data_IF_501173062224
#
_entry.id   IF_501173062224
#
_cell.length_a   1.000
_cell.length_b   1.000
_cell.length_c   1.000
_cell.angle_alpha   90.00
_cell.angle_beta   90.00
_cell.angle_gamma   90.00
#
_symmetry.space_group_name_H-M   'P 1'
#
loop_
_entity.id
_entity.type
_entity.pdbx_description
1 polymer ?
#
# COMPACT_ATOMS: atom_id res chain seq x y z
N UNK A 1 0.19 -22.32 -9.67
CA UNK A 1 0.12 -21.13 -9.91
C UNK A 1 0.03 -19.87 -9.09
N UNK A 2 1.44 -19.39 -9.73
CA UNK A 2 1.51 -17.89 -8.68
C UNK A 2 0.62 -16.76 -8.33
N UNK A 3 -0.17 -16.51 -9.92
CA UNK A 3 -0.74 -15.72 -9.72
C UNK A 3 -2.11 -15.77 -8.87
N UNK A 4 -3.23 -17.09 -8.92
CA UNK A 4 -4.11 -17.72 -8.07
C UNK A 4 -3.91 -17.87 -6.68
N UNK A 5 -2.55 -17.88 -6.28
CA UNK A 5 -2.05 -18.14 -5.08
C UNK A 5 -1.72 -16.61 -4.49
N UNK A 6 -1.35 -15.60 -4.88
CA UNK A 6 -1.53 -14.48 -4.60
C UNK A 6 -2.63 -13.73 -4.50
N UNK A 7 -3.86 -14.26 -5.21
CA UNK A 7 -4.91 -13.20 -5.25
C UNK A 7 -5.54 -14.35 -3.74
N UNK A 8 -5.16 -15.17 -3.76
CA UNK A 8 -5.66 -16.07 -2.28
C UNK A 8 -5.04 -15.51 -1.43
N UNK A 9 -3.99 -14.67 -1.10
CA UNK A 9 -3.56 -13.94 -0.01
C UNK A 9 -4.23 -12.85 0.91
N UNK A 10 -3.70 -12.81 2.09
CA UNK A 10 -5.08 -11.91 2.88
C UNK A 10 -3.93 -10.27 2.51
N UNK A 11 -3.09 -10.83 2.43
CA UNK A 11 -1.95 -9.17 2.23
C UNK A 11 -2.37 -8.68 0.63
N UNK A 12 -2.39 -9.82 0.20
CA UNK A 12 -2.89 -9.33 -1.76
C UNK A 12 -4.06 -8.76 -1.49
N UNK A 13 -5.21 -9.46 -0.73
CA UNK A 13 -6.59 -8.78 -0.82
C UNK A 13 -6.38 -7.70 -0.05
N UNK A 14 -5.71 -7.15 1.07
CA UNK A 14 -6.12 -5.75 1.63
C UNK A 14 -5.41 -4.81 0.64
N UNK A 15 -4.26 -5.03 0.20
CA UNK A 15 -3.78 -4.08 -0.91
C UNK A 15 -4.19 -4.05 -1.95
N UNK A 16 -5.39 -4.95 -2.59
CA UNK A 16 -5.93 -4.64 -4.05
C UNK A 16 -7.10 -3.95 -3.41
N UNK A 17 -8.10 -4.11 -1.91
CA UNK A 17 -8.62 -3.16 -1.80
C UNK A 17 -8.76 -2.00 -1.65
N UNK A 18 -7.63 -1.24 -1.05
CA UNK A 18 -6.66 -0.02 -0.96
C UNK A 18 -6.62 0.40 -2.06
N UNK A 19 -6.18 -0.17 -2.91
CA UNK A 19 -6.41 0.45 -4.26
C UNK A 19 -7.32 0.83 -4.58
N UNK A 20 -8.70 -0.12 -5.12
CA UNK A 20 -9.70 0.14 -5.30
C UNK A 20 -10.50 1.29 -4.79
N UNK A 21 -10.03 1.09 -3.14
CA UNK A 21 -10.54 2.72 -2.38
C UNK A 21 -9.58 3.77 -3.18
N UNK A 22 -8.38 4.09 -3.40
CA UNK A 22 -7.70 5.38 -3.19
C UNK A 22 -8.25 5.65 -4.95
N UNK A 23 -8.17 4.48 -5.57
CA UNK A 23 -9.04 4.69 -7.26
C UNK A 23 -9.84 5.90 -6.93
N UNK A 24 -10.97 5.68 -6.27
CA UNK A 24 -12.34 6.60 -5.95
C UNK A 24 -11.69 7.67 -5.49
N UNK A 25 -10.72 7.80 -4.88
CA UNK A 25 -10.26 9.17 -3.51
C UNK A 25 -9.37 10.01 -5.05
N UNK A 26 -8.92 9.29 -5.86
CA UNK A 26 -8.06 10.03 -7.13
C UNK A 26 -8.77 10.27 -7.96
N UNK A 27 -9.95 9.98 -8.10
CA UNK A 27 -10.48 10.45 -9.67
C UNK A 27 -11.32 11.54 -9.09
N UNK A 28 -11.44 12.05 -7.71
CA UNK A 28 -12.27 12.94 -7.24
C UNK A 28 -11.15 14.00 -6.81
N UNK A 29 -9.95 13.88 -6.77
CA UNK A 29 -8.51 15.07 -6.59
C UNK A 29 -8.70 16.22 -7.52
N UNK A 30 -8.06 17.59 -6.95
CA UNK A 30 -8.66 18.54 -7.19
C UNK A 30 -7.80 18.84 -8.90
N UNK A 31 -8.01 19.11 -10.04
CA UNK A 31 -7.46 19.11 -11.43
C UNK A 31 -6.31 20.17 -11.62
N UNK A 32 -5.69 20.23 -10.27
CA UNK A 32 -4.09 20.58 -10.52
C UNK A 32 -3.19 19.99 -10.69
N UNK A 33 -2.10 20.29 -11.25
CA UNK A 33 -1.17 19.46 -11.95
C UNK A 33 -0.38 19.01 -10.99
N UNK A 34 -0.30 19.69 -9.68
CA UNK A 34 0.35 18.56 -8.56
C UNK A 34 -0.54 17.59 -7.85
N UNK A 35 -2.01 17.93 -7.84
CA UNK A 35 -2.54 16.64 -7.41
C UNK A 35 -2.71 15.89 -8.54
N UNK A 36 -2.81 15.99 -9.76
CA UNK A 36 -2.93 14.83 -10.55
C UNK A 36 -1.40 13.96 -10.83
N UNK A 37 -0.22 14.70 -10.17
CA UNK A 37 0.82 13.91 -10.05
C UNK A 37 0.84 12.98 -8.62
N UNK A 38 0.68 13.54 -7.47
CA UNK A 38 0.56 12.80 -6.58
C UNK A 38 -0.54 11.59 -6.76
N UNK A 39 -1.57 11.68 -7.59
CA UNK A 39 -2.55 10.93 -8.01
C UNK A 39 -1.92 9.74 -8.59
N UNK A 40 -1.32 10.18 -9.75
CA UNK A 40 -0.61 8.96 -10.14
C UNK A 40 0.67 8.18 -9.71
N UNK A 41 1.29 9.14 -8.72
CA UNK A 41 2.03 8.43 -7.88
C UNK A 41 1.52 7.29 -7.00
N UNK A 42 0.23 7.84 -6.22
CA UNK A 42 -0.27 6.90 -5.44
C UNK A 42 -0.71 5.53 -6.20
N UNK A 43 -1.02 5.64 -7.90
CA UNK A 43 -1.42 4.63 -8.45
C UNK A 43 -0.34 3.65 -8.55
N UNK A 44 0.95 4.26 -9.04
CA UNK A 44 2.14 3.55 -9.42
C UNK A 44 2.48 2.80 -7.71
N UNK A 45 2.36 3.42 -6.81
CA UNK A 45 3.31 3.02 -5.85
C UNK A 45 2.54 1.59 -5.45
N UNK A 46 1.02 1.67 -5.47
CA UNK A 46 -0.08 0.67 -5.25
C UNK A 46 -0.25 0.07 -5.96
N UNK A 47 0.03 -0.47 -7.17
CA UNK A 47 0.23 -1.19 -8.18
C UNK A 47 1.26 -1.75 -8.41
N UNK A 48 2.59 -1.25 -7.71
CA UNK A 48 4.01 -1.71 -7.12
C UNK A 48 3.86 -2.80 -6.32
N UNK A 49 3.25 -2.23 -5.49
CA UNK A 49 2.84 -3.00 -3.77
C UNK A 49 2.33 -4.63 -3.84
N UNK A 50 1.30 -4.59 -5.18
CA UNK A 50 0.42 -5.84 -5.65
C UNK A 50 1.56 -6.93 -6.41
N UNK A 51 2.29 -5.53 -7.34
CA UNK A 51 3.34 -6.65 -7.83
C UNK A 51 4.24 -7.11 -6.53
N UNK A 52 4.85 -6.73 -5.62
CA UNK A 52 5.69 -7.06 -4.55
C UNK A 52 5.25 -8.14 -3.71
N UNK A 53 3.74 -7.94 -3.78
CA UNK A 53 3.23 -9.03 -2.69
C UNK A 53 3.51 -10.56 -3.76
N UNK A 54 2.85 -10.28 -4.95
CA UNK A 54 2.96 -11.29 -5.74
C UNK A 54 4.55 -12.24 -5.81
N UNK A 55 5.61 -11.02 -6.21
CA UNK A 55 6.91 -11.64 -6.45
C UNK A 55 7.21 -12.07 -5.28
N UNK A 56 6.87 -11.97 -4.03
CA UNK A 56 7.45 -12.37 -2.69
C UNK A 56 6.53 -13.81 -2.58
N UNK A 57 5.22 -14.14 -2.46
CA UNK A 57 5.04 -15.27 -2.92
C UNK A 57 5.23 -16.21 -3.61
N UNK A 58 6.02 -15.91 -5.08
CA UNK A 58 6.50 -16.84 -6.03
C UNK A 58 8.09 -16.91 -5.14
N UNK A 59 8.43 -15.77 -4.59
CA UNK A 59 10.38 -16.34 -4.02
C UNK A 59 10.13 -17.12 -2.88
N UNK A 60 11.40 -18.22 -2.72
CA UNK A 60 11.70 -18.74 -2.11
C UNK A 60 11.83 -18.22 -0.11
N UNK A 61 11.10 -19.05 0.61
CA UNK A 61 11.03 -18.47 2.20
C UNK A 61 12.64 -17.91 2.46
N UNK A 62 13.08 -16.67 2.91
CA UNK A 62 13.73 -16.31 3.79
C UNK A 62 14.39 -14.67 3.27
N UNK A 63 15.56 -14.82 2.45
CA UNK A 63 16.04 -14.13 2.24
C UNK A 63 15.58 -13.03 0.82
N UNK A 64 14.80 -14.12 0.05
CA UNK A 64 14.52 -13.66 -1.53
C UNK A 64 13.14 -13.08 -1.33
N UNK A 65 12.58 -13.79 -0.38
CA UNK A 65 10.84 -13.48 0.34
C UNK A 65 11.25 -11.79 0.89
N UNK A 66 12.02 -11.69 1.89
CA UNK A 66 12.46 -10.53 2.10
C UNK A 66 12.60 -9.51 1.49
N UNK A 67 13.34 -9.34 0.36
CA UNK A 67 13.63 -8.55 -0.55
C UNK A 67 12.18 -8.09 -0.86
N UNK A 68 11.28 -8.74 -1.50
CA UNK A 68 10.01 -8.61 -1.83
C UNK A 68 9.15 -7.40 -0.84
N UNK A 69 9.36 -8.53 0.23
CA UNK A 69 8.65 -7.49 1.24
C UNK A 69 9.31 -6.13 1.48
N UNK A 70 10.46 -6.38 1.63
CA UNK A 70 11.15 -4.71 2.09
C UNK A 70 10.51 -3.98 0.43
N UNK A 71 10.58 -4.19 -0.64
CA UNK A 71 9.91 -3.49 -1.45
C UNK A 71 8.53 -3.05 -1.03
N UNK A 72 7.38 -3.64 -0.95
CA UNK A 72 6.61 -3.63 -0.20
C UNK A 72 6.51 -2.67 1.07
N UNK A 73 6.56 -2.47 1.37
CA UNK A 73 7.12 -1.37 2.63
C UNK A 73 7.69 -0.23 2.29
N UNK A 74 8.52 -0.21 1.47
CA UNK A 74 9.15 1.09 0.82
C UNK A 74 8.15 1.32 0.78
N UNK A 75 7.21 0.84 -0.67
CA UNK A 75 5.86 1.49 -1.40
C UNK A 75 5.18 2.08 -0.47
N UNK A 76 4.45 1.08 0.31
CA UNK A 76 3.68 1.63 1.36
C UNK A 76 3.82 3.00 2.32
N UNK A 77 5.18 2.81 2.47
CA UNK A 77 5.70 3.95 3.05
C UNK A 77 5.46 5.79 2.43
N UNK A 78 5.66 5.02 1.18
CA UNK A 78 5.27 5.97 0.19
C UNK A 78 4.03 6.52 -0.07
N UNK A 79 3.07 6.26 -0.13
CA UNK A 79 1.65 5.99 -0.20
C UNK A 79 1.26 6.92 1.09
N UNK A 80 1.93 6.40 2.11
CA UNK A 80 1.51 6.91 3.82
C UNK A 80 2.14 8.60 3.70
N UNK A 81 2.78 8.44 3.15
CA UNK A 81 3.61 10.08 3.03
C UNK A 81 3.02 10.65 1.75
N UNK A 82 2.31 10.58 1.20
CA UNK A 82 1.56 10.88 0.32
C UNK A 82 0.17 11.60 0.82
N UNK A 83 -0.61 10.36 0.81
CA UNK A 83 -2.17 10.51 2.16
C UNK A 83 -2.08 11.49 3.10
N UNK A 84 -0.87 11.34 3.77
CA UNK A 84 -0.62 12.78 5.14
C UNK A 84 -0.30 14.14 4.42
N UNK A 85 0.31 14.26 3.27
CA UNK A 85 0.46 15.83 2.60
C UNK A 85 -0.82 15.97 1.98
N UNK A 86 -1.65 15.10 1.12
CA UNK A 86 -2.91 15.74 0.78
C UNK A 86 -4.11 16.04 2.12
N UNK A 87 -3.91 15.29 3.12
CA UNK A 87 -4.39 15.62 4.40
C UNK A 87 -4.62 17.14 4.75
N UNK A 88 -3.02 17.22 5.05
CA UNK A 88 -2.39 18.31 5.42
C UNK A 88 -2.83 19.32 4.51
N UNK A 89 -2.72 19.42 3.35
CA UNK A 89 -3.01 20.67 2.45
C UNK A 89 -4.25 20.79 2.77
N UNK A 90 -5.37 19.70 2.65
CA UNK A 90 -6.61 20.19 3.21
C UNK A 90 -7.57 20.99 4.11
N UNK A 91 -6.33 21.02 5.19
CA UNK A 91 -6.57 21.92 6.28
C UNK A 91 -5.63 22.96 6.39
N UNK A 92 -5.09 23.37 5.37
CA UNK A 92 -4.66 24.56 5.04
C UNK A 92 -4.99 25.63 4.39
N UNK A 93 -5.87 24.79 3.43
CA UNK A 93 -6.17 25.53 2.45
C UNK A 93 -8.11 25.40 2.29
N UNK A 94 -8.90 24.50 3.68
CA UNK A 94 -9.75 24.37 3.63
C UNK A 94 -10.58 23.90 2.13
N UNK A 95 -10.11 23.12 1.64
CA UNK A 95 -9.97 22.50 0.16
C UNK A 95 -10.15 20.92 0.77
N UNK A 96 -11.51 20.49 -0.01
CA UNK A 96 -11.50 19.28 0.38
C UNK A 96 -10.61 18.28 -0.54
N UNK A 97 -9.45 18.08 -0.28
CA UNK A 97 -8.66 16.94 -0.86
C UNK A 97 -8.44 15.87 -0.35
N UNK A 98 -8.70 15.59 0.84
CA UNK A 98 -9.00 14.54 1.50
C UNK A 98 -9.64 14.52 3.01
N UNK A 99 -10.89 14.38 3.00
CA UNK A 99 -11.60 14.38 4.32
C UNK A 99 -11.14 13.70 5.54
N UNK A 100 -11.47 14.26 6.65
CA UNK A 100 -10.99 13.51 7.70
C UNK A 100 -11.30 12.18 7.41
N UNK A 101 -12.97 11.76 7.27
CA UNK A 101 -12.90 10.59 7.10
C UNK A 101 -12.35 9.80 6.42
N UNK A 102 -11.90 10.41 4.97
CA UNK A 102 -11.30 9.34 4.24
C UNK A 102 -9.81 8.73 4.87
N UNK A 103 -8.90 9.71 5.30
CA UNK A 103 -8.13 9.80 6.11
C UNK A 103 -8.08 8.71 7.26
N UNK A 104 -9.28 8.85 8.27
CA UNK A 104 -9.51 7.93 8.58
C UNK A 104 -9.23 6.25 8.05
N UNK A 105 -10.27 6.35 7.16
CA UNK A 105 -10.74 4.87 6.35
C UNK A 105 -8.84 4.44 5.84
N UNK A 106 -7.96 5.59 5.23
CA UNK A 106 -7.00 5.04 5.06
C UNK A 106 -6.13 4.48 6.09
N UNK A 107 -5.91 5.03 7.37
CA UNK A 107 -5.09 4.86 8.41
C UNK A 107 -5.41 2.99 8.78
N UNK A 108 -6.41 3.11 8.60
CA UNK A 108 -7.27 1.49 8.98
C UNK A 108 -6.75 0.33 8.11
N UNK A 109 -6.59 0.86 6.49
CA UNK A 109 -6.26 0.23 5.73
C UNK A 109 -4.72 0.06 6.09
N UNK A 110 -4.20 0.50 6.45
CA UNK A 110 -2.56 1.20 6.78
C UNK A 110 -2.20 0.02 7.73
N UNK A 111 -3.06 0.40 9.12
CA UNK A 111 -2.98 -0.83 10.12
C UNK A 111 -2.67 -2.04 9.66
N UNK A 112 -4.04 -2.31 8.86
CA UNK A 112 -3.98 -3.89 8.53
C UNK A 112 -3.31 -4.34 7.89
N UNK A 113 -2.48 -3.70 6.78
CA UNK A 113 -1.50 -3.88 6.06
C UNK A 113 -0.70 -4.10 6.67
N UNK A 114 0.00 -2.92 7.24
CA UNK A 114 1.12 -3.09 8.33
C UNK A 114 1.35 -4.55 9.15
N UNK A 115 0.30 -4.51 10.26
CA UNK A 115 0.24 -5.66 11.25
C UNK A 115 0.50 -6.75 9.90
N UNK A 116 0.07 -7.28 9.22
CA UNK A 116 0.09 -8.54 8.19
C UNK A 116 1.67 -8.66 7.50
N UNK A 117 2.09 -7.77 6.86
CA UNK A 117 3.21 -7.53 6.47
C UNK A 117 4.28 -7.37 7.37
N UNK A 118 4.39 -6.71 8.73
CA UNK A 118 5.35 -7.33 10.44
C UNK A 118 5.16 -8.98 10.29
N UNK A 119 3.97 -9.29 10.46
CA UNK A 119 4.03 -11.01 10.65
C UNK A 119 4.78 -11.67 9.62
N UNK A 120 4.52 -11.31 8.09
CA UNK A 120 4.97 -12.19 7.22
C UNK A 120 6.42 -11.52 7.20
N UNK A 121 7.11 -10.81 7.24
CA UNK A 121 8.33 -10.36 7.26
C UNK A 121 9.04 -11.13 8.52
N UNK A 122 8.61 -11.05 9.69
CA UNK A 122 9.05 -11.82 11.02
C UNK A 122 9.15 -13.80 10.59
N UNK A 123 8.20 -13.91 10.19
CA UNK A 123 8.60 -14.93 10.14
C UNK A 123 9.77 -15.58 8.85
N UNK A 124 10.12 -15.07 8.06
CA UNK A 124 11.05 -15.28 7.55
C UNK A 124 12.48 -15.14 7.77
N UNK A 125 11.84 -13.89 9.41
CA UNK A 125 13.58 -13.45 10.18
C UNK A 125 13.83 -14.47 10.96
N UNK A 126 12.33 -15.18 11.72
CA UNK A 126 12.78 -16.27 12.91
C UNK A 126 12.54 -17.55 12.36
N UNK A 127 13.27 -17.48 11.39
CA UNK A 127 13.36 -18.86 11.06
C UNK A 127 14.22 -20.01 11.19
N UNK A 128 13.39 -21.27 11.76
CA UNK A 128 14.54 -22.45 12.50
C UNK A 128 14.65 -23.50 11.53
N UNK A 129 15.51 -23.94 11.53
CA UNK A 129 16.17 -24.98 10.83
C UNK A 129 15.01 -26.22 11.35
N UNK A 130 13.91 -26.86 10.62
CA UNK A 130 13.37 -28.02 10.38
C UNK A 130 14.35 -29.29 10.92
#
# INVERSE_FOLDING_TARGET
MAKAKAEQSSIYREVERLLFWAMDVVDRLPKSLAMQELGKKVMNDLTDCLDAVTLALQADKGAARLEFIAVLILRMTSVKTIFRIMYEKSKQQNTKVLTPKQYTVFLEFVRSISSETGRWRKAQTSEKPD
#
